data_IF_067579126460
#
_entry.id   IF_067579126460
#
_cell.length_a   1.000
_cell.length_b   1.000
_cell.length_c   1.000
_cell.angle_alpha   90.00
_cell.angle_beta   90.00
_cell.angle_gamma   90.00
#
_symmetry.space_group_name_H-M   'P 1'
#
loop_
_entity.id
_entity.type
_entity.pdbx_description
1 polymer ?
#
# COMPACT_ATOMS: atom_id res chain seq x y z
N UNK A 1 -28.68 -24.72 -38.36
CA UNK A 1 -27.98 -23.64 -38.27
C UNK A 1 -26.55 -24.46 -38.07
N UNK A 2 -25.98 -23.08 -38.88
CA UNK A 2 -24.31 -24.03 -39.39
C UNK A 2 -23.46 -23.70 -38.32
N UNK A 3 -22.69 -24.70 -38.03
CA UNK A 3 -21.48 -24.85 -37.03
C UNK A 3 -20.66 -23.54 -36.80
N UNK A 4 -20.34 -22.85 -38.11
CA UNK A 4 -19.28 -21.83 -38.31
C UNK A 4 -20.11 -20.67 -37.69
N UNK A 5 -21.66 -20.93 -37.74
CA UNK A 5 -22.53 -19.63 -37.28
C UNK A 5 -22.49 -19.65 -36.02
N UNK A 6 -22.29 -20.44 -35.49
CA UNK A 6 -22.30 -20.78 -34.33
C UNK A 6 -20.97 -19.89 -33.18
N UNK A 7 -20.05 -20.76 -33.77
CA UNK A 7 -18.60 -20.57 -33.33
C UNK A 7 -18.42 -18.76 -33.68
N UNK A 8 -18.97 -18.18 -34.47
CA UNK A 8 -18.81 -16.63 -35.15
C UNK A 8 -19.49 -16.43 -33.73
N UNK A 9 -20.90 -16.38 -33.69
CA UNK A 9 -21.54 -15.71 -32.62
C UNK A 9 -21.16 -15.77 -31.07
N UNK A 10 -20.46 -17.04 -30.83
CA UNK A 10 -19.93 -17.29 -29.20
C UNK A 10 -18.82 -15.90 -28.85
N UNK A 11 -17.75 -16.08 -30.16
CA UNK A 11 -16.36 -15.63 -30.29
C UNK A 11 -16.96 -14.24 -30.27
N UNK A 12 -18.06 -13.57 -30.73
CA UNK A 12 -18.48 -11.93 -30.76
C UNK A 12 -19.17 -11.98 -29.84
N UNK A 13 -19.93 -12.80 -28.86
CA UNK A 13 -20.15 -12.93 -27.42
C UNK A 13 -19.55 -12.65 -26.81
N UNK A 14 -18.24 -13.58 -26.20
CA UNK A 14 -16.81 -13.30 -25.67
C UNK A 14 -16.60 -12.08 -25.98
N UNK A 15 -15.84 -11.74 -26.91
CA UNK A 15 -15.52 -10.35 -27.12
C UNK A 15 -16.55 -9.19 -26.57
N UNK A 16 -18.00 -9.16 -26.07
CA UNK A 16 -18.26 -8.23 -26.06
C UNK A 16 -18.35 -8.25 -24.52
N UNK A 17 -18.35 -9.38 -23.69
CA UNK A 17 -18.58 -9.78 -22.53
C UNK A 17 -17.04 -9.18 -21.88
N UNK A 18 -15.71 -9.57 -22.81
CA UNK A 18 -14.42 -9.20 -22.13
C UNK A 18 -14.06 -7.55 -22.55
N UNK A 19 -14.90 -6.74 -23.65
CA UNK A 19 -14.87 -5.18 -23.80
C UNK A 19 -15.66 -5.13 -22.60
N UNK A 20 -16.75 -5.28 -21.84
CA UNK A 20 -17.78 -5.30 -20.99
C UNK A 20 -17.04 -5.00 -19.24
N UNK A 21 -16.06 -6.44 -19.35
CA UNK A 21 -15.62 -6.74 -17.90
C UNK A 21 -14.39 -5.50 -17.98
N UNK A 22 -13.44 -5.35 -19.36
CA UNK A 22 -12.98 -3.96 -19.46
C UNK A 22 -13.11 -2.76 -18.68
N UNK A 23 -14.45 -2.36 -19.45
CA UNK A 23 -14.90 -0.72 -19.19
C UNK A 23 -15.29 -0.80 -17.78
N UNK A 24 -15.65 -1.82 -16.98
CA UNK A 24 -15.99 -1.95 -15.82
C UNK A 24 -14.78 -2.04 -15.27
N UNK A 25 -13.84 -2.83 -15.13
CA UNK A 25 -12.33 -2.29 -14.37
C UNK A 25 -11.74 -0.87 -14.81
N UNK A 26 -12.11 -0.28 -15.85
CA UNK A 26 -11.58 1.34 -15.96
C UNK A 26 -12.43 1.99 -15.10
N UNK A 27 -13.47 2.08 -14.88
CA UNK A 27 -14.77 2.31 -14.04
C UNK A 27 -14.52 2.70 -12.81
N UNK A 28 -14.20 1.00 -12.32
CA UNK A 28 -13.96 1.00 -10.77
C UNK A 28 -12.21 1.68 -10.75
N UNK A 29 -11.36 1.53 -11.40
CA UNK A 29 -10.45 2.43 -11.57
C UNK A 29 -10.18 3.75 -11.24
N UNK A 30 -11.22 4.42 -12.15
CA UNK A 30 -11.72 6.02 -11.84
C UNK A 30 -11.90 6.75 -10.86
N UNK A 31 -12.71 5.59 -10.18
CA UNK A 31 -13.79 5.74 -8.83
C UNK A 31 -12.63 5.58 -7.94
N UNK A 32 -11.97 4.69 -7.60
CA UNK A 32 -11.03 4.55 -6.78
C UNK A 32 -9.96 5.60 -6.38
N UNK A 33 -8.95 6.13 -7.71
CA UNK A 33 -8.29 7.35 -7.76
C UNK A 33 -9.18 8.42 -7.44
N UNK A 34 -10.17 8.45 -7.67
CA UNK A 34 -11.22 9.84 -7.21
C UNK A 34 -11.06 10.11 -5.79
N UNK A 35 -11.27 8.90 -5.15
CA UNK A 35 -11.57 8.49 -3.73
C UNK A 35 -10.24 8.46 -2.78
N UNK A 36 -9.11 8.22 -3.39
CA UNK A 36 -7.82 8.33 -2.68
C UNK A 36 -6.92 9.16 -3.04
N UNK A 37 -6.94 10.40 -2.47
CA UNK A 37 -5.63 11.55 -2.94
C UNK A 37 -4.91 10.71 -3.52
N UNK A 38 -3.75 9.98 -2.77
CA UNK A 38 -2.74 9.90 -3.35
C UNK A 38 -2.08 8.87 -4.41
N UNK A 39 -3.60 8.11 -4.61
CA UNK A 39 -3.83 7.45 -6.50
C UNK A 39 -3.94 8.79 -7.41
N UNK A 40 -4.61 9.80 -7.38
CA UNK A 40 -4.58 11.02 -8.07
C UNK A 40 -3.47 11.11 -8.16
N UNK A 41 -2.18 11.96 -7.14
CA UNK A 41 -1.33 12.67 -6.81
C UNK A 41 -0.30 11.46 -7.91
N UNK A 42 -0.28 10.40 -7.53
CA UNK A 42 0.79 8.96 -8.40
C UNK A 42 0.39 9.30 -9.70
N UNK A 43 -0.98 9.06 -10.26
CA UNK A 43 -1.56 9.03 -11.50
C UNK A 43 -1.04 10.61 -12.21
N UNK A 44 -1.67 11.54 -11.66
CA UNK A 44 -0.96 13.11 -12.41
C UNK A 44 0.02 13.44 -12.62
N UNK A 45 1.17 12.57 -11.93
CA UNK A 45 2.77 12.72 -11.90
C UNK A 45 3.68 11.68 -12.56
N UNK A 46 2.41 10.86 -13.38
CA UNK A 46 2.91 9.51 -13.91
C UNK A 46 3.95 8.81 -13.60
N UNK A 47 3.44 8.84 -12.66
CA UNK A 47 4.67 7.64 -11.62
C UNK A 47 4.21 6.31 -11.77
N UNK A 48 5.39 5.63 -11.66
CA UNK A 48 5.58 3.86 -11.28
C UNK A 48 5.25 3.67 -9.93
N UNK A 49 4.09 2.90 -10.64
CA UNK A 49 3.96 2.26 -8.99
C UNK A 49 2.39 0.90 -9.29
N UNK A 50 3.07 0.09 -8.06
CA UNK A 50 1.87 -1.00 -7.82
C UNK A 50 0.55 -0.92 -7.25
N UNK A 51 -0.75 -1.00 -7.47
CA UNK A 51 -1.69 -0.74 -6.46
C UNK A 51 -2.41 -2.17 -6.39
N UNK A 52 -2.67 -3.02 -5.18
CA UNK A 52 -3.78 -3.79 -4.77
C UNK A 52 -4.37 -3.63 -3.49
N UNK A 53 -5.09 -4.63 -3.32
CA UNK A 53 -5.87 -4.62 -2.04
C UNK A 53 -4.80 -5.75 -1.14
N UNK A 54 -4.77 -4.97 0.36
CA UNK A 54 -3.85 -5.63 0.87
C UNK A 54 -4.09 -7.21 1.64
N UNK A 55 -5.28 -7.67 1.37
CA UNK A 55 -5.48 -8.76 1.49
C UNK A 55 -4.94 -10.05 0.20
N UNK A 56 -4.23 -9.21 -0.64
CA UNK A 56 -3.21 -10.36 -1.34
C UNK A 56 -1.98 -10.18 -0.18
N UNK A 57 -1.50 -9.53 0.17
CA UNK A 57 -0.27 -9.83 0.81
C UNK A 57 -0.35 -11.20 2.05
N UNK A 58 0.59 -11.92 1.83
CA UNK A 58 0.89 -13.25 2.13
C UNK A 58 1.42 -13.16 3.70
N UNK A 59 1.23 -14.03 4.54
CA UNK A 59 1.52 -14.29 6.22
C UNK A 59 1.87 -13.28 6.99
N UNK A 60 2.75 -12.55 7.71
CA UNK A 60 2.64 -11.93 8.83
C UNK A 60 2.26 -10.30 8.22
N UNK A 61 2.56 -10.08 7.03
CA UNK A 61 2.22 -8.84 6.75
C UNK A 61 0.25 -8.31 6.72
N UNK A 62 -0.09 -9.16 6.39
CA UNK A 62 -1.17 -9.56 6.33
C UNK A 62 -1.88 -9.43 7.46
N UNK A 63 -1.52 -10.33 8.43
CA UNK A 63 -2.47 -9.86 9.63
C UNK A 63 -2.11 -8.94 10.56
N UNK A 64 -0.83 -8.17 10.42
CA UNK A 64 -0.58 -6.83 11.03
C UNK A 64 -1.54 -6.47 10.13
N UNK A 65 -1.94 -5.79 9.05
CA UNK A 65 -2.70 -4.95 8.01
C UNK A 65 -4.01 -4.93 8.19
N UNK A 66 -4.33 -6.59 8.99
CA UNK A 66 -5.65 -6.65 9.31
C UNK A 66 -5.76 -6.20 10.35
N UNK A 67 -5.10 -6.27 11.73
CA UNK A 67 -4.93 -6.36 13.39
C UNK A 67 -3.88 -5.93 13.95
N UNK A 68 -3.70 -4.32 13.45
CA UNK A 68 -2.02 -4.09 13.59
C UNK A 68 -1.93 -4.09 15.39
N UNK A 69 -3.07 -3.60 16.37
CA UNK A 69 -2.99 -3.50 18.08
C UNK A 69 -3.24 -4.81 17.98
N UNK A 70 -3.32 -6.42 17.56
CA UNK A 70 -3.21 -7.33 17.87
C UNK A 70 -2.25 -8.53 17.24
N UNK A 71 -1.30 -7.54 16.61
CA UNK A 71 -0.53 -8.57 15.87
C UNK A 71 0.70 -8.96 16.61
N UNK A 72 0.88 -10.26 16.53
CA UNK A 72 2.37 -10.70 17.53
C UNK A 72 3.25 -10.63 16.85
N UNK A 73 3.46 -9.29 17.11
CA UNK A 73 4.95 -9.39 16.79
C UNK A 73 5.84 -8.03 17.49
N UNK A 74 6.92 -8.10 17.79
CA UNK A 74 7.76 -7.21 18.83
C UNK A 74 7.89 -5.87 18.33
N UNK A 75 7.35 -4.45 19.38
CA UNK A 75 7.92 -3.75 18.35
C UNK A 75 9.26 -3.63 19.52
N UNK A 76 9.97 -3.35 18.95
CA UNK A 76 11.61 -2.93 19.51
C UNK A 76 11.87 -2.16 19.80
N UNK A 77 11.36 -0.82 19.06
CA UNK A 77 11.39 0.52 19.13
C UNK A 77 10.20 1.12 18.67
N UNK A 78 10.03 2.15 19.75
CA UNK A 78 8.92 3.71 19.44
C UNK A 78 9.86 4.64 19.78
N UNK A 79 9.57 5.71 19.02
CA UNK A 79 9.93 7.18 18.60
C UNK A 79 9.01 8.19 18.11
N UNK A 80 8.90 9.34 19.22
CA UNK A 80 8.22 10.46 19.11
C UNK A 80 8.65 11.06 17.50
N UNK A 81 7.60 11.11 16.03
CA UNK A 81 7.60 12.07 15.41
C UNK A 81 7.75 13.18 15.36
N UNK A 82 8.61 14.48 14.89
CA UNK A 82 8.43 15.67 15.02
C UNK A 82 7.49 16.05 14.22
N UNK A 83 6.65 17.55 15.16
CA UNK A 83 5.25 17.60 14.22
C UNK A 83 5.76 18.48 13.15
N UNK A 84 6.88 19.31 12.82
CA UNK A 84 7.38 19.20 11.26
C UNK A 84 7.47 18.38 10.03
N UNK A 85 6.54 18.23 9.09
CA UNK A 85 6.78 17.47 7.90
C UNK A 85 8.07 17.71 7.53
N UNK A 86 9.09 18.55 7.28
CA UNK A 86 10.13 17.88 6.54
C UNK A 86 11.31 17.21 7.48
N UNK A 87 11.11 17.32 8.66
CA UNK A 87 11.80 16.86 9.94
C UNK A 87 11.42 15.74 10.10
N UNK A 88 9.96 15.38 9.79
CA UNK A 88 9.01 14.04 9.68
C UNK A 88 9.85 13.37 8.93
N UNK A 89 8.98 13.86 7.57
CA UNK A 89 9.84 12.83 6.90
C UNK A 89 11.16 12.74 6.75
N UNK A 90 12.12 13.33 7.01
CA UNK A 90 13.85 13.23 6.79
C UNK A 90 13.90 11.96 8.00
N UNK A 91 13.85 11.88 9.13
CA UNK A 91 13.34 10.91 10.41
C UNK A 91 12.70 9.04 9.80
N UNK A 92 11.69 9.77 9.17
CA UNK A 92 11.24 8.16 8.43
C UNK A 92 12.07 7.68 7.45
N UNK A 93 12.42 8.36 5.92
CA UNK A 93 13.48 8.20 5.10
C UNK A 93 14.85 7.72 5.68
N UNK A 94 14.85 8.22 6.50
CA UNK A 94 16.45 7.78 7.23
C UNK A 94 16.48 6.15 7.93
N UNK A 95 14.96 5.86 8.57
CA UNK A 95 14.98 4.67 9.26
C UNK A 95 14.58 3.93 8.07
N UNK A 96 13.80 3.88 6.57
CA UNK A 96 13.53 3.47 5.40
C UNK A 96 14.93 2.93 4.80
N UNK A 97 16.30 3.99 5.03
CA UNK A 97 17.29 3.76 4.29
C UNK A 97 18.60 2.92 5.17
N UNK A 98 17.69 2.34 6.50
CA UNK A 98 18.82 1.45 7.05
C UNK A 98 18.30 0.08 6.59
N UNK A 99 17.60 -0.16 5.54
CA UNK A 99 17.28 -1.16 5.23
C UNK A 99 16.98 -1.23 3.24
N UNK A 100 16.42 0.00 3.02
CA UNK A 100 16.49 -0.36 1.77
C UNK A 100 17.45 0.35 1.00
N UNK A 101 17.63 0.51 -0.01
CA UNK A 101 18.39 1.25 -1.03
C UNK A 101 17.54 2.51 -1.89
N UNK A 102 18.24 3.35 -2.28
CA UNK A 102 17.96 4.24 -3.62
C UNK A 102 17.24 3.76 -4.57
N UNK A 103 17.15 2.78 -5.22
CA UNK A 103 16.34 2.54 -6.34
C UNK A 103 15.18 1.23 -5.58
N UNK A 104 15.58 0.43 -4.29
CA UNK A 104 14.13 -0.76 -4.23
C UNK A 104 12.80 -0.06 -3.99
N UNK A 105 12.46 -0.97 -4.00
CA UNK A 105 10.74 -1.18 -4.00
C UNK A 105 10.29 -1.02 -2.45
N UNK A 106 8.93 -0.02 -1.81
CA UNK A 106 8.98 -0.37 -0.83
C UNK A 106 7.20 -0.37 -1.21
N UNK A 107 6.71 -1.15 -0.50
CA UNK A 107 5.45 -1.55 -0.23
C UNK A 107 4.59 -0.78 1.14
N UNK A 108 3.75 0.33 1.03
CA UNK A 108 2.91 0.86 1.15
C UNK A 108 1.66 0.24 1.69
N UNK A 109 1.03 0.07 3.11
CA UNK A 109 -0.10 -0.42 3.56
C UNK A 109 -0.80 0.57 4.20
N UNK A 110 -1.93 0.97 3.20
CA UNK A 110 -2.89 2.22 3.33
C UNK A 110 -3.89 1.48 4.31
N UNK A 111 -4.36 1.68 5.53
CA UNK A 111 -5.17 0.95 6.23
C UNK A 111 -6.72 1.13 6.38
N UNK A 112 -6.96 2.73 5.96
CA UNK A 112 -7.63 2.97 6.20
C UNK A 112 -8.60 3.28 4.58
N UNK A 113 -8.10 3.09 3.33
CA UNK A 113 -7.97 2.35 2.29
C UNK A 113 -8.44 1.03 2.06
N UNK A 114 -7.85 -0.09 3.34
CA UNK A 114 -7.74 -1.22 3.02
C UNK A 114 -6.74 -1.85 1.27
N UNK A 115 -5.63 -0.92 1.57
CA UNK A 115 -4.85 -1.11 -0.10
C UNK A 115 -3.74 -0.99 0.80
N UNK A 116 -2.51 -1.38 -0.94
CA UNK A 116 -1.11 -1.47 -0.80
C UNK A 116 -0.87 -0.98 -2.13
N UNK A 117 0.64 -0.29 -1.87
CA UNK A 117 1.13 0.31 -2.87
C UNK A 117 2.47 -0.14 -2.75
N UNK A 118 2.86 -0.53 -3.87
CA UNK A 118 4.07 -0.71 -4.33
C UNK A 118 4.84 0.26 -5.24
N UNK A 119 6.21 0.98 -5.02
CA UNK A 119 6.89 1.79 -5.87
C UNK A 119 7.97 2.02 -5.49
N UNK A 120 9.06 2.78 -6.10
CA UNK A 120 10.09 2.99 -5.86
C UNK A 120 10.67 4.22 -5.01
N UNK A 121 11.15 3.82 -4.22
CA UNK A 121 12.04 5.04 -2.95
C UNK A 121 11.47 6.57 -4.00
N UNK A 122 12.34 7.13 -4.71
CA UNK A 122 12.07 7.94 -5.06
C UNK A 122 10.13 8.76 -5.35
N UNK A 123 9.64 7.97 -6.35
CA UNK A 123 8.47 7.81 -6.15
C UNK A 123 8.39 8.39 -4.48
N UNK A 124 8.20 7.33 -3.55
CA UNK A 124 8.16 7.58 -2.02
C UNK A 124 8.79 9.04 -2.07
N UNK A 125 9.62 9.44 -1.97
CA UNK A 125 10.44 10.85 -1.87
C UNK A 125 9.25 11.81 -1.57
N UNK A 126 8.73 11.88 -2.98
CA UNK A 126 8.12 13.04 -3.63
C UNK A 126 6.63 13.11 -3.23
N UNK A 127 6.04 11.89 -2.54
CA UNK A 127 4.41 11.92 -2.00
C UNK A 127 4.40 11.49 -0.47
N UNK A 128 5.80 11.57 -0.07
CA UNK A 128 5.60 10.75 1.19
C UNK A 128 4.66 11.84 2.42
N UNK A 129 4.92 12.84 2.13
CA UNK A 129 3.73 14.11 2.71
C UNK A 129 2.07 13.78 2.74
N UNK A 130 1.48 13.61 0.95
CA UNK A 130 0.41 13.43 0.51
C UNK A 130 -0.01 11.69 0.99
N UNK A 131 0.90 10.51 1.43
CA UNK A 131 1.10 9.17 2.13
C UNK A 131 0.18 9.63 3.57
N UNK A 132 0.91 10.58 4.31
CA UNK A 132 0.69 11.23 5.42
C UNK A 132 -0.96 11.83 5.43
N UNK A 133 -0.99 12.91 5.03
CA UNK A 133 -2.36 13.51 4.71
C UNK A 133 -3.65 11.90 4.59
N UNK A 134 -2.68 11.28 3.33
CA UNK A 134 -3.80 10.67 2.89
C UNK A 134 -4.07 9.78 4.48
N UNK A 135 -3.61 9.19 5.21
CA UNK A 135 -3.90 8.32 6.10
C UNK A 135 -4.72 8.16 7.29
N UNK A 136 -4.53 9.69 7.62
CA UNK A 136 -6.10 10.93 8.52
C UNK A 136 -6.39 10.27 9.50
N UNK A 137 -5.10 9.66 10.40
CA UNK A 137 -5.38 9.09 12.00
C UNK A 137 -5.05 7.51 11.87
N UNK A 138 -4.89 7.02 11.07
CA UNK A 138 -4.76 5.58 10.96
C UNK A 138 -3.25 5.16 10.82
N UNK A 139 -3.14 3.90 10.60
CA UNK A 139 -1.09 3.20 10.41
C UNK A 139 -1.02 3.57 8.88
N UNK A 140 -0.02 4.53 8.97
CA UNK A 140 0.44 4.72 7.42
C UNK A 140 1.89 3.07 7.65
N UNK A 141 2.04 2.12 7.07
CA UNK A 141 3.56 1.54 7.28
C UNK A 141 3.88 0.89 5.93
N UNK A 142 5.47 0.81 6.32
CA UNK A 142 6.06 0.77 4.97
C UNK A 142 7.05 -0.73 5.56
N UNK A 143 6.92 -1.53 4.18
CA UNK A 143 7.98 -2.89 4.40
C UNK A 143 8.38 -3.16 3.09
N UNK A 144 9.33 -4.31 2.98
CA UNK A 144 9.89 -4.37 1.38
C UNK A 144 9.88 -5.99 1.50
N UNK A 145 9.46 -6.85 0.23
CA UNK A 145 9.55 -8.31 0.29
C UNK A 145 10.95 -8.68 0.57
N UNK A 146 11.22 -9.71 1.60
CA UNK A 146 10.35 -10.32 2.73
C UNK A 146 9.79 -9.85 3.67
N UNK A 147 8.54 -9.37 4.07
CA UNK A 147 8.78 -8.99 4.75
C UNK A 147 8.85 -9.47 6.50
N UNK A 148 10.23 -9.18 7.03
CA UNK A 148 10.68 -9.36 8.15
C UNK A 148 10.58 -8.41 9.15
N UNK A 149 10.25 -7.00 8.61
CA UNK A 149 9.83 -6.30 9.43
C UNK A 149 8.76 -5.16 8.99
N UNK A 150 8.56 -3.97 9.43
CA UNK A 150 7.35 -3.12 9.02
C UNK A 150 7.66 -2.01 9.76
N UNK A 151 8.02 -0.83 9.11
CA UNK A 151 8.09 1.08 9.78
C UNK A 151 6.66 0.92 10.00
N UNK A 152 5.93 1.31 10.95
CA UNK A 152 4.76 1.61 11.06
C UNK A 152 4.47 3.21 11.73
N UNK A 153 3.60 4.22 11.25
CA UNK A 153 3.24 5.27 12.13
C UNK A 153 1.76 5.27 12.23
N UNK A 154 1.76 6.04 13.23
CA UNK A 154 0.31 6.17 13.74
C UNK A 154 -0.46 7.58 14.16
N UNK A 155 -1.20 8.01 13.88
CA UNK A 155 -1.66 9.00 14.37
C UNK A 155 -2.93 9.22 15.25
N UNK A 156 -3.41 8.81 16.27
CA UNK A 156 -4.72 9.06 17.24
C UNK A 156 -4.38 10.18 18.41
N UNK A 157 -3.49 10.67 18.18
CA UNK A 157 -3.15 12.13 19.44
C UNK A 157 -1.33 12.42 18.93
N UNK A 158 -0.67 11.78 19.29
CA UNK A 158 0.83 11.91 19.01
C UNK A 158 1.19 10.73 17.61
N UNK A 159 1.88 11.63 17.15
CA UNK A 159 2.70 11.67 15.64
C UNK A 159 3.98 11.07 16.48
N UNK A 160 4.22 9.36 16.19
CA UNK A 160 4.93 8.59 16.71
C UNK A 160 5.55 7.34 14.95
N UNK A 161 6.61 6.78 15.54
CA UNK A 161 6.92 5.95 14.52
C UNK A 161 7.45 4.34 15.40
N UNK A 162 6.99 3.36 15.08
CA UNK A 162 7.04 1.78 15.32
C UNK A 162 8.15 1.42 15.22
N UNK A 163 9.31 0.42 15.20
CA UNK A 163 9.70 -0.51 14.65
C UNK A 163 8.97 -1.49 14.90
N UNK A 164 9.01 -3.07 13.89
CA UNK A 164 8.22 -4.15 14.11
C UNK A 164 8.93 -5.30 13.72
N UNK A 165 9.08 -6.40 14.10
CA UNK A 165 10.14 -6.87 13.22
C UNK A 165 9.39 -8.53 13.63
N UNK A 166 9.71 -9.44 12.99
CA UNK A 166 9.18 -10.75 12.98
C UNK A 166 9.48 -11.47 14.00
N UNK A 167 8.53 -11.74 15.37
CA UNK A 167 9.12 -12.51 16.44
C UNK A 167 7.65 -13.69 16.14
N UNK A 168 8.02 -14.63 16.25
CA UNK A 168 7.25 -15.98 16.71
C UNK A 168 6.56 -15.37 18.21
N UNK A 169 5.49 -15.70 18.89
CA UNK A 169 4.75 -15.49 19.11
C UNK A 169 5.13 -16.98 20.61
N UNK A 170 6.14 -16.41 21.49
CA UNK A 170 6.63 -17.24 22.50
C UNK A 170 5.04 -17.22 23.36
N UNK A 171 4.56 -18.40 23.54
CA UNK A 171 3.28 -18.41 24.22
C UNK A 171 4.17 -18.42 25.62
N UNK A 172 3.71 -17.64 26.59
CA UNK A 172 4.20 -17.82 28.25
C UNK A 172 2.82 -18.34 28.70
#
# INVERSE_FOLDING_TARGET
MDEAKRTELYARREALIAEAERQDRIKRRAELVALVPILTALEAAGDDYDSDNFGVLSGPLNWWACHPDRYPMRQYARGDLPADPVARDAMILAALRERLGAGDRVTLILRSEDFMLTMRMPVLIRHLDTLFENAKGDWLAFAAPPADWILATYHDDTLAMSYIVNGTLVEE
#
